data_IF_175670537219
#
_entry.id   IF_175670537219
#
_cell.length_a   1.000
_cell.length_b   1.000
_cell.length_c   1.000
_cell.angle_alpha   90.00
_cell.angle_beta   90.00
_cell.angle_gamma   90.00
#
_symmetry.space_group_name_H-M   'P 1'
#
loop_
_entity.id
_entity.type
_entity.pdbx_description
1 polymer ?
#
# COMPACT_ATOMS: atom_id res chain seq x y z
N UNK A 1 -11.31 4.88 6.21
CA UNK A 1 -9.40 4.94 5.77
C UNK A 1 -8.84 5.46 4.70
N UNK A 2 -8.84 5.58 4.16
CA UNK A 2 -8.55 5.36 2.66
C UNK A 2 -7.26 4.64 2.57
N UNK A 3 -7.31 4.21 0.89
CA UNK A 3 -6.30 3.49 0.34
C UNK A 3 -4.45 4.01 0.47
N UNK A 4 -4.55 4.89 0.41
CA UNK A 4 -3.48 5.72 1.25
C UNK A 4 -2.82 5.68 2.57
N UNK A 5 -3.83 6.15 3.50
CA UNK A 5 -3.77 5.88 4.99
C UNK A 5 -3.19 4.46 5.70
N UNK A 6 -3.75 3.40 4.67
CA UNK A 6 -3.93 2.09 4.81
C UNK A 6 -1.95 1.55 4.85
N UNK A 7 -2.05 1.88 3.37
CA UNK A 7 -0.39 2.05 2.94
C UNK A 7 0.33 2.40 3.51
N UNK A 8 0.14 3.56 4.60
CA UNK A 8 1.21 4.01 5.41
C UNK A 8 1.41 3.00 6.87
N UNK A 9 0.23 2.85 7.30
CA UNK A 9 -0.05 2.05 8.30
C UNK A 9 0.57 0.46 8.13
N UNK A 10 0.69 0.12 7.34
CA UNK A 10 1.02 -1.44 6.87
C UNK A 10 2.33 -1.19 6.91
N UNK A 11 3.18 0.01 5.82
CA UNK A 11 4.57 0.01 5.92
C UNK A 11 5.01 0.52 7.53
N UNK A 12 4.24 1.07 8.25
CA UNK A 12 4.52 1.17 9.48
C UNK A 12 5.14 -0.01 10.50
N UNK A 13 3.61 -0.74 10.37
CA UNK A 13 3.76 -2.22 11.22
C UNK A 13 4.56 -3.04 10.48
N UNK A 14 5.18 -3.54 8.90
CA UNK A 14 5.79 -4.19 8.84
C UNK A 14 7.42 -3.53 9.08
N UNK A 15 7.62 -2.24 9.32
CA UNK A 15 9.36 -2.01 9.95
C UNK A 15 8.95 -2.52 11.27
N UNK A 16 8.30 -2.05 12.22
CA UNK A 16 8.04 -2.68 13.38
C UNK A 16 8.29 -4.32 13.57
N UNK A 17 7.55 -4.53 12.70
CA UNK A 17 7.76 -6.32 12.67
C UNK A 17 9.15 -6.52 12.14
N UNK A 18 9.79 -5.98 11.43
CA UNK A 18 11.26 -5.96 10.97
C UNK A 18 11.54 -6.73 9.27
N UNK A 19 10.35 -6.49 8.89
CA UNK A 19 10.15 -6.85 7.47
C UNK A 19 11.34 -5.53 6.46
N UNK A 20 12.05 -6.46 5.45
CA UNK A 20 12.68 -5.26 4.52
C UNK A 20 12.02 -5.01 3.88
N UNK A 21 11.63 -3.33 3.97
CA UNK A 21 10.84 -2.47 3.18
C UNK A 21 11.35 -1.31 3.16
N UNK A 22 12.65 -1.57 2.92
CA UNK A 22 13.90 -0.22 2.45
C UNK A 22 14.24 -0.65 1.37
N UNK A 23 13.83 -1.71 0.40
CA UNK A 23 14.27 -2.25 -0.71
C UNK A 23 12.33 -2.37 -1.21
N UNK A 24 12.07 -1.39 -2.61
CA UNK A 24 10.56 -1.38 -2.80
C UNK A 24 10.68 -1.28 -4.92
N UNK A 25 10.09 -1.87 -5.27
CA UNK A 25 10.29 -1.30 -6.77
C UNK A 25 9.01 -0.28 -6.56
N UNK A 26 9.18 0.34 -7.66
CA UNK A 26 8.68 1.82 -8.58
C UNK A 26 7.21 0.99 -9.09
N UNK A 27 6.23 0.61 -8.46
CA UNK A 27 5.18 0.61 -9.72
C UNK A 27 4.78 1.68 -10.36
N UNK A 28 4.49 1.80 -11.90
CA UNK A 28 3.92 2.69 -12.29
C UNK A 28 2.12 2.80 -12.00
N UNK A 29 1.48 3.66 -11.49
CA UNK A 29 0.00 4.15 -11.40
C UNK A 29 0.02 5.51 -12.38
N UNK A 30 -1.07 5.21 -12.94
CA UNK A 30 -1.31 6.74 -13.58
C UNK A 30 -1.49 7.55 -12.27
N UNK A 31 -2.46 7.09 -11.61
CA UNK A 31 -3.10 8.23 -10.63
C UNK A 31 -1.43 8.97 -9.72
N UNK A 32 -0.96 8.25 -9.79
CA UNK A 32 0.18 8.41 -9.03
C UNK A 32 1.39 9.73 -8.34
N UNK A 33 1.08 10.55 -9.79
CA UNK A 33 0.82 12.47 -9.61
C UNK A 33 0.12 13.20 -8.58
N UNK A 34 -0.86 12.53 -8.38
CA UNK A 34 -2.01 13.17 -7.10
C UNK A 34 -1.28 12.91 -5.87
N UNK A 35 0.11 12.26 -5.73
CA UNK A 35 -0.07 11.75 -4.00
C UNK A 35 1.30 13.04 -4.10
N UNK A 36 1.32 13.46 -2.94
CA UNK A 36 2.83 14.07 -2.38
C UNK A 36 4.08 13.29 -2.83
N UNK A 37 5.15 13.44 -2.57
CA UNK A 37 6.10 13.05 -3.28
C UNK A 37 6.87 12.01 -1.69
N UNK A 38 6.50 12.39 -0.34
CA UNK A 38 6.70 11.95 0.20
C UNK A 38 6.15 10.97 0.78
N UNK A 39 4.78 10.92 0.23
CA UNK A 39 4.17 10.05 0.27
C UNK A 39 3.77 8.33 -0.38
N UNK A 40 4.32 8.92 -1.69
CA UNK A 40 4.84 8.09 -3.05
C UNK A 40 5.24 6.83 -2.58
N UNK A 41 6.47 6.57 -1.49
CA UNK A 41 7.01 5.44 -1.11
C UNK A 41 6.22 4.52 -0.45
N UNK A 42 5.16 4.52 0.47
CA UNK A 42 4.19 3.99 1.29
C UNK A 42 3.31 3.51 0.09
N UNK A 43 3.01 4.15 -1.09
CA UNK A 43 2.13 3.13 -2.24
C UNK A 43 3.64 2.17 -3.03
N UNK A 44 4.27 2.41 -3.30
CA UNK A 44 5.62 1.37 -3.77
C UNK A 44 5.47 0.82 -2.58
N UNK A 45 5.83 0.72 -1.68
CA UNK A 45 6.23 -0.75 -0.75
C UNK A 45 4.97 -1.56 -0.37
N UNK A 46 3.37 -1.19 -0.69
CA UNK A 46 2.04 -1.81 -0.27
C UNK A 46 1.97 -2.16 -1.45
N UNK A 47 2.43 -1.88 -2.83
CA UNK A 47 1.92 -2.36 -4.34
C UNK A 47 2.86 -3.58 -4.47
N UNK A 48 4.46 -3.52 -3.98
CA UNK A 48 5.68 -4.06 -4.45
C UNK A 48 5.59 -5.40 -2.81
N UNK A 49 5.16 -5.50 -2.47
CA UNK A 49 4.99 -6.48 -1.33
C UNK A 49 3.47 -7.22 -1.15
N UNK A 50 2.75 -6.98 -1.89
CA UNK A 50 1.34 -6.91 -2.67
C UNK A 50 0.56 -7.62 -1.43
N UNK A 51 1.01 -6.48 -0.30
CA UNK A 51 -0.16 -5.82 0.81
C UNK A 51 -2.01 -5.19 -0.26
N UNK A 52 -1.36 -4.24 -0.99
CA UNK A 52 -2.57 -3.57 -1.62
C UNK A 52 -2.22 -3.37 -3.07
N UNK A 53 -3.18 -4.03 -4.03
CA UNK A 53 -3.22 -3.72 -5.32
C UNK A 53 -4.14 -2.55 -5.88
N UNK A 54 -3.47 -1.95 -7.28
CA UNK A 54 -4.64 -1.53 -7.34
C UNK A 54 -5.66 -1.97 -8.36
N UNK A 55 -6.06 -1.48 -9.96
CA UNK A 55 -6.77 -1.83 -10.67
C UNK A 55 -6.06 -2.72 -11.84
N UNK A 56 -4.69 -1.81 -11.68
CA UNK A 56 -3.94 -2.75 -12.41
C UNK A 56 -3.15 -1.25 -13.90
N UNK A 57 -4.51 -0.03 -13.67
CA UNK A 57 -3.64 1.14 -14.00
C UNK A 57 -3.72 2.26 -12.80
N UNK A 58 -4.50 2.22 -11.98
CA UNK A 58 -4.81 3.29 -10.68
C UNK A 58 -4.29 2.61 -9.36
N UNK A 59 -3.55 2.99 -8.42
CA UNK A 59 -3.74 2.61 -7.07
C UNK A 59 -5.23 3.27 -6.38
N UNK A 60 -5.33 4.19 -6.86
CA UNK A 60 -6.69 4.78 -5.94
C UNK A 60 -6.36 5.45 -4.51
N UNK A 61 -4.98 6.61 -4.51
CA UNK A 61 -4.99 6.62 -2.94
C UNK A 61 -5.84 7.23 -2.32
N UNK A 62 -6.85 8.20 -2.71
CA UNK A 62 -7.90 8.55 -1.79
C UNK A 62 -9.11 8.00 -1.81
N UNK A 63 -9.60 6.30 -2.43
CA UNK A 63 -10.79 6.47 -2.51
C UNK A 63 -10.54 5.62 -0.94
N UNK A 64 -11.90 5.28 -0.39
CA UNK A 64 -12.20 4.49 1.07
C UNK A 64 -12.03 3.10 0.56
N UNK A 65 -11.76 2.15 1.54
CA UNK A 65 -11.96 0.95 1.62
C UNK A 65 -13.10 0.75 2.26
N UNK A 66 -13.79 -0.43 1.22
CA UNK A 66 -15.10 -1.05 2.16
C UNK A 66 -14.29 -1.70 3.02
N UNK A 67 -15.01 -2.46 4.39
CA UNK A 67 -14.79 -3.66 4.98
C UNK A 67 -13.98 -4.77 4.32
N UNK A 68 -14.57 -5.25 3.51
CA UNK A 68 -14.36 -6.49 2.57
C UNK A 68 -13.55 -6.34 2.00
N UNK A 69 -12.84 -4.93 1.25
CA UNK A 69 -11.42 -4.83 0.81
C UNK A 69 -9.90 -4.57 1.91
N UNK A 70 -10.72 -4.06 3.20
CA UNK A 70 -9.83 -3.73 4.27
C UNK A 70 -9.50 -5.29 4.82
N UNK A 71 -10.29 -6.01 4.74
CA UNK A 71 -10.46 -7.53 5.43
C UNK A 71 -9.19 -8.54 4.31
N UNK A 72 -9.21 -8.42 3.19
CA UNK A 72 -8.36 -8.51 2.13
C UNK A 72 -7.29 -8.17 2.20
N UNK A 73 -7.13 -6.94 2.22
CA UNK A 73 -5.69 -6.08 2.39
C UNK A 73 -5.08 -6.71 3.93
N UNK A 74 -5.62 -6.90 5.00
CA UNK A 74 -5.02 -7.44 6.04
C UNK A 74 -5.04 -8.90 6.43
N UNK A 75 -5.20 -9.60 5.42
CA UNK A 75 -5.37 -10.95 5.31
C UNK A 75 -4.18 -11.16 4.05
N UNK A 76 -4.21 -10.76 3.27
CA UNK A 76 -2.38 -10.32 2.88
C UNK A 76 -1.63 -10.10 3.09
N UNK A 77 -1.46 -8.92 3.88
CA UNK A 77 -0.34 -8.76 4.62
C UNK A 77 -0.29 -9.99 5.87
N UNK A 78 -1.13 -10.23 6.78
CA UNK A 78 -0.59 -11.34 7.57
C UNK A 78 -0.04 -13.14 7.25
N UNK A 79 -0.55 -13.58 5.69
CA UNK A 79 0.59 -14.31 4.68
C UNK A 79 1.18 -13.68 4.09
N UNK A 80 2.32 -12.38 4.35
CA UNK A 80 3.34 -12.10 3.84
C UNK A 80 4.44 -12.05 5.03
N UNK A 81 4.23 -12.32 6.03
CA UNK A 81 5.00 -12.71 7.40
C UNK A 81 5.82 -13.59 6.65
#
# INVERSE_FOLDING_TARGET
>A
MTRLEIAKLLAYIANEMGMNISEFEIVNYNDIEQVAENEKPYIYIAADKGFIKGDGLNFKPFDYCTYQEAYIILYRFYNSL
#
